data_IF_226582508233
#
_entry.id   IF_226582508233
#
_cell.length_a   1.000
_cell.length_b   1.000
_cell.length_c   1.000
_cell.angle_alpha   90.00
_cell.angle_beta   90.00
_cell.angle_gamma   90.00
#
_symmetry.space_group_name_H-M   'P 1'
#
loop_
_entity.id
_entity.type
_entity.pdbx_description
1 polymer ?
#
# COMPACT_ATOMS: atom_id res chain seq x y z
N UNK A 1 -21.79 -17.06 -15.56
CA UNK A 1 -21.96 -16.94 -15.05
C UNK A 1 -21.59 -16.72 -14.67
N UNK A 2 -21.70 -16.48 -14.07
CA UNK A 2 -21.71 -15.92 -13.80
C UNK A 2 -21.85 -15.49 -13.28
N UNK A 3 -22.00 -15.20 -12.97
CA UNK A 3 -21.75 -14.73 -12.17
C UNK A 3 -22.02 -14.37 -11.81
N UNK A 4 -22.42 -14.18 -11.37
CA UNK A 4 -22.33 -13.10 -10.62
C UNK A 4 -21.76 -13.12 -10.88
N UNK A 5 -22.01 -12.91 -10.52
CA UNK A 5 -21.72 -12.08 -10.65
C UNK A 5 -21.59 -11.20 -10.29
N UNK A 6 -21.55 -11.55 -10.56
CA UNK A 6 -21.18 -10.92 -10.29
C UNK A 6 -21.40 -9.98 -10.44
N UNK A 7 -21.78 -10.05 -10.22
CA UNK A 7 -21.45 -9.31 -10.64
C UNK A 7 -21.42 -9.00 -10.65
N UNK A 8 -21.47 -8.56 -10.71
CA UNK A 8 -21.69 -7.42 -10.61
C UNK A 8 -20.66 -7.57 -10.88
N UNK A 9 -20.41 -7.85 -11.07
CA UNK A 9 -19.89 -7.17 -11.38
C UNK A 9 -19.50 -7.02 -11.97
N UNK A 10 -19.44 -7.30 -11.78
CA UNK A 10 -18.77 -6.58 -12.80
C UNK A 10 -18.46 -5.79 -12.80
N UNK A 11 -18.94 -5.12 -11.77
CA UNK A 11 -18.56 -3.73 -11.82
C UNK A 11 -17.28 -3.35 -11.96
N UNK A 12 -17.69 -2.95 -13.09
CA UNK A 12 -16.37 -2.37 -14.08
C UNK A 12 -15.28 -2.17 -13.18
N UNK A 13 -15.37 -1.03 -13.22
CA UNK A 13 -14.57 -0.18 -12.49
C UNK A 13 -13.17 -1.38 -11.44
N UNK A 14 -13.71 -2.41 -11.43
CA UNK A 14 -12.40 -2.99 -10.14
C UNK A 14 -11.96 -3.02 -10.07
N UNK A 15 -10.73 -2.87 -10.81
CA UNK A 15 -9.10 -3.48 -11.32
C UNK A 15 -8.87 -3.83 -9.64
N UNK A 16 -8.06 -4.40 -9.52
CA UNK A 16 -7.36 -5.57 -8.76
C UNK A 16 -7.66 -4.74 -7.32
N UNK A 17 -8.08 -5.60 -6.34
CA UNK A 17 -7.72 -5.12 -5.09
C UNK A 17 -6.59 -4.47 -4.49
N UNK A 18 -6.18 -3.74 -3.37
CA UNK A 18 -5.48 -3.81 -2.92
C UNK A 18 -5.20 -3.78 -1.34
N UNK A 19 -4.23 -3.50 -0.28
CA UNK A 19 -4.67 -3.18 0.90
C UNK A 19 -3.58 -2.02 0.84
N UNK A 20 -3.63 -2.11 2.41
CA UNK A 20 -3.42 -0.57 2.91
C UNK A 20 -2.69 -0.94 4.66
N UNK A 21 -2.09 -0.43 5.19
CA UNK A 21 -1.44 -0.28 6.53
C UNK A 21 -0.69 0.95 7.28
N UNK A 22 -0.42 0.62 7.98
CA UNK A 22 -0.25 2.25 8.39
C UNK A 22 1.69 1.59 8.85
N UNK A 23 2.12 2.69 8.46
CA UNK A 23 4.17 2.62 9.11
C UNK A 23 4.37 3.23 9.69
N UNK A 24 4.42 2.31 10.58
CA UNK A 24 4.92 2.41 11.83
C UNK A 24 6.01 3.14 11.88
N UNK A 25 6.37 4.21 12.65
CA UNK A 25 7.37 4.63 12.85
C UNK A 25 8.30 5.37 11.58
N UNK A 26 7.68 5.81 10.29
CA UNK A 26 7.90 6.44 10.00
C UNK A 26 7.32 7.95 9.96
N UNK A 27 7.97 9.05 10.03
CA UNK A 27 7.46 10.60 9.95
C UNK A 27 6.73 11.19 8.72
N UNK A 28 7.65 10.98 8.01
CA UNK A 28 6.68 11.21 6.25
C UNK A 28 7.45 10.45 5.35
N UNK A 29 7.00 10.67 4.14
CA UNK A 29 7.33 9.55 3.18
C UNK A 29 8.42 9.42 2.63
N UNK A 30 9.56 10.42 2.93
CA UNK A 30 10.45 10.16 2.82
C UNK A 30 11.55 9.47 3.15
N UNK A 31 10.91 9.46 4.66
CA UNK A 31 11.46 8.76 5.76
C UNK A 31 10.94 7.27 5.32
N UNK A 32 9.66 6.91 4.77
CA UNK A 32 9.16 5.89 4.82
C UNK A 32 9.92 5.07 3.90
N UNK A 33 10.05 5.58 2.50
CA UNK A 33 11.26 4.91 1.50
C UNK A 33 12.76 4.94 2.00
N UNK A 34 13.41 5.78 2.88
CA UNK A 34 14.67 5.31 3.72
C UNK A 34 14.54 4.10 4.12
N UNK A 35 13.29 4.06 5.25
CA UNK A 35 13.34 2.42 5.57
C UNK A 35 12.69 1.83 4.98
N UNK A 36 12.48 1.67 3.86
CA UNK A 36 12.15 0.56 2.45
C UNK A 36 12.79 0.11 2.17
N UNK A 37 13.67 1.01 1.86
CA UNK A 37 14.90 0.83 1.17
C UNK A 37 16.22 -0.16 1.80
N UNK A 38 15.85 0.66 3.32
CA UNK A 38 17.03 -0.04 4.04
C UNK A 38 16.55 -1.56 4.42
N UNK A 39 15.38 -1.89 4.47
CA UNK A 39 15.12 -3.11 4.82
C UNK A 39 15.25 -4.55 3.78
N UNK A 40 15.14 -3.50 2.92
CA UNK A 40 15.06 -4.51 1.53
C UNK A 40 16.97 -4.87 1.32
N UNK A 41 17.78 -3.79 1.26
CA UNK A 41 19.31 -3.77 1.55
C UNK A 41 19.66 -5.17 2.46
N UNK A 42 18.64 -4.56 3.57
CA UNK A 42 19.29 -5.84 4.71
C UNK A 42 18.88 -7.19 4.66
N UNK A 43 17.62 -8.03 4.25
CA UNK A 43 16.82 -8.83 3.82
C UNK A 43 16.79 -9.37 3.01
N UNK A 44 17.21 -8.94 2.21
CA UNK A 44 18.14 -9.36 0.30
C UNK A 44 16.60 -9.19 -0.24
N UNK A 45 15.82 -8.86 0.37
CA UNK A 45 14.27 -8.77 -0.19
C UNK A 45 13.30 -7.74 0.01
N UNK A 46 11.74 -7.41 -0.50
CA UNK A 46 11.10 -6.93 0.26
C UNK A 46 10.06 -7.15 0.70
N UNK A 47 9.81 -7.18 1.92
CA UNK A 47 8.09 -8.05 2.44
C UNK A 47 7.94 -7.01 4.05
N UNK A 48 6.68 -7.64 4.27
CA UNK A 48 6.28 -6.46 5.40
C UNK A 48 5.27 -7.92 5.97
N UNK A 49 5.88 -7.65 7.76
CA UNK A 49 5.52 -8.67 8.48
C UNK A 49 3.98 -8.09 9.10
N UNK A 50 3.09 -9.03 9.00
CA UNK A 50 1.64 -8.89 9.49
C UNK A 50 1.37 -10.05 9.62
N UNK A 51 0.21 -10.75 10.84
CA UNK A 51 -0.60 -11.46 11.63
C UNK A 51 -1.62 -12.26 10.83
N UNK A 52 -2.56 -11.43 10.41
CA UNK A 52 -3.01 -12.03 9.39
C UNK A 52 -3.17 -12.28 7.74
N UNK A 53 -3.14 -13.32 7.24
CA UNK A 53 -3.10 -14.08 5.56
C UNK A 53 -4.00 -13.07 5.11
N UNK A 54 -4.80 -12.71 4.00
CA UNK A 54 -5.62 -12.10 3.26
C UNK A 54 -6.22 -13.64 3.09
N UNK A 55 -7.34 -13.70 3.10
CA UNK A 55 -8.26 -14.72 2.48
C UNK A 55 -8.28 -14.32 0.92
N UNK A 56 -8.44 -13.00 0.38
CA UNK A 56 -8.32 -12.53 -1.55
C UNK A 56 -7.06 -12.54 -1.65
N UNK A 57 -6.00 -13.25 -1.46
CA UNK A 57 -4.70 -12.87 -1.78
C UNK A 57 -4.28 -12.62 -3.28
N UNK A 58 -5.58 -13.77 -4.08
CA UNK A 58 -5.11 -13.98 -5.47
C UNK A 58 -5.48 -12.51 -6.23
N UNK A 59 -6.75 -11.78 -5.56
CA UNK A 59 -7.18 -10.75 -6.23
C UNK A 59 -6.23 -9.55 -5.52
N UNK A 60 -5.70 -9.73 -4.84
CA UNK A 60 -4.28 -8.62 -4.41
C UNK A 60 -3.10 -8.78 -5.45
N UNK A 61 -2.70 -10.03 -5.52
CA UNK A 61 -1.64 -10.90 -6.32
C UNK A 61 -2.02 -10.21 -7.73
N UNK A 62 -3.41 -9.62 -8.54
CA UNK A 62 -3.32 -9.83 -9.47
C UNK A 62 -3.37 -8.18 -10.37
N UNK A 63 -2.52 -7.63 -9.33
CA UNK A 63 -1.79 -6.24 -10.03
C UNK A 63 -2.08 -5.00 -8.97
N UNK A 64 -2.82 -6.09 -7.63
CA UNK A 64 -2.84 -4.72 -6.59
C UNK A 64 -1.51 -4.68 -5.96
N UNK A 65 -1.79 -3.59 -4.70
CA UNK A 65 -0.37 -3.06 -4.06
C UNK A 65 -0.99 -2.82 -2.38
N UNK A 66 0.28 -2.50 -1.98
CA UNK A 66 -0.03 -2.26 -0.71
C UNK A 66 0.47 -0.63 -0.28
N UNK A 67 -0.66 0.00 -0.07
CA UNK A 67 -0.74 1.15 0.18
C UNK A 67 -0.53 1.30 1.47
N UNK A 68 0.35 2.53 2.11
CA UNK A 68 0.99 3.13 3.01
C UNK A 68 0.88 4.31 3.56
N UNK A 69 0.07 4.26 5.04
CA UNK A 69 -0.63 5.33 5.60
C UNK A 69 0.08 6.15 6.45
N UNK A 70 1.14 7.32 6.69
CA UNK A 70 2.25 8.20 7.13
C UNK A 70 1.12 8.80 7.85
N UNK A 71 1.37 9.43 9.00
CA UNK A 71 0.53 10.30 9.74
C UNK A 71 -0.26 10.81 8.92
N UNK A 72 -2.07 9.90 9.07
CA UNK A 72 -2.97 9.99 9.13
C UNK A 72 -3.42 10.49 7.21
N UNK A 73 -2.26 9.90 6.40
CA UNK A 73 -2.74 9.90 4.53
C UNK A 73 -1.50 9.24 4.00
N UNK A 74 -2.81 8.27 3.18
CA UNK A 74 -2.36 7.56 2.37
C UNK A 74 -0.81 8.11 0.91
N UNK A 75 0.64 7.70 1.13
CA UNK A 75 1.06 8.60 0.45
C UNK A 75 2.27 7.88 -0.30
N UNK A 76 1.99 6.74 -0.26
CA UNK A 76 3.17 5.57 -0.89
C UNK A 76 2.39 4.57 -1.47
N UNK A 77 2.79 3.82 -1.81
CA UNK A 77 2.31 2.50 -2.49
C UNK A 77 4.08 1.57 -2.94
N UNK A 78 3.68 -0.03 -3.06
CA UNK A 78 4.17 -0.79 -3.55
C UNK A 78 3.52 -2.01 -3.80
N UNK A 79 4.32 -2.52 -4.82
CA UNK A 79 3.03 -3.39 -5.61
C UNK A 79 3.42 -4.77 -4.87
N UNK A 80 2.65 -5.94 -4.74
CA UNK A 80 2.56 -6.82 -4.18
C UNK A 80 2.81 -8.26 -5.01
N UNK A 81 3.58 -8.41 -4.23
CA UNK A 81 4.51 -9.73 -5.49
C UNK A 81 4.12 -11.27 -5.08
N UNK A 82 3.33 -11.46 -3.57
CA UNK A 82 3.38 -12.69 -2.64
C UNK A 82 2.89 -12.32 -1.71
N UNK A 83 2.36 -13.62 -1.26
CA UNK A 83 2.19 -13.88 0.51
C UNK A 83 3.26 -14.84 0.82
N UNK A 84 3.81 -14.86 2.11
CA UNK A 84 4.58 -16.28 2.36
C UNK A 84 4.24 -16.53 3.89
N UNK A 85 3.12 -17.36 4.82
CA UNK A 85 2.90 -18.52 5.72
C UNK A 85 4.06 -18.50 6.44
N UNK A 86 3.85 -18.15 7.49
CA UNK A 86 5.51 -18.69 8.24
C UNK A 86 5.01 -18.77 9.98
N UNK A 87 6.07 -19.65 10.65
CA UNK A 87 5.28 -19.84 11.82
C UNK A 87 6.66 -19.42 12.74
N UNK A 88 5.92 -18.87 14.15
CA UNK A 88 6.95 -18.22 14.76
C UNK A 88 7.29 -19.41 15.67
N UNK A 89 8.49 -19.14 16.46
CA UNK A 89 9.14 -20.35 17.49
C UNK A 89 7.87 -20.71 18.36
N UNK A 90 6.47 -20.20 18.78
CA UNK A 90 5.73 -20.91 19.32
C UNK A 90 4.36 -21.29 18.95
N UNK A 91 4.71 -22.13 17.69
CA UNK A 91 4.03 -22.02 16.50
C UNK A 91 2.78 -21.57 16.14
N UNK A 92 3.01 -19.78 16.22
CA UNK A 92 1.63 -19.33 15.93
C UNK A 92 1.95 -18.78 14.47
N UNK A 93 0.68 -18.91 13.62
CA UNK A 93 1.18 -18.24 11.84
C UNK A 93 1.32 -16.88 11.98
N UNK A 94 1.95 -16.36 11.05
CA UNK A 94 2.23 -14.92 10.80
C UNK A 94 2.09 -14.91 9.12
N UNK A 95 2.04 -13.69 8.68
CA UNK A 95 2.58 -13.71 6.70
C UNK A 95 3.19 -12.62 6.51
N UNK A 96 4.42 -12.87 5.56
CA UNK A 96 5.05 -11.95 5.14
C UNK A 96 5.02 -11.48 3.99
N UNK A 97 3.59 -9.66 3.82
CA UNK A 97 4.06 -9.77 2.82
C UNK A 97 4.49 -9.36 1.71
N UNK A 98 5.07 -10.29 0.57
CA UNK A 98 6.26 -9.44 -0.31
C UNK A 98 5.73 -8.71 -0.99
N UNK A 99 6.97 -7.79 -1.35
CA UNK A 99 6.35 -6.38 -2.88
C UNK A 99 7.26 -6.30 -3.22
N UNK A 100 7.19 -5.53 -4.37
CA UNK A 100 8.03 -4.98 -5.36
C UNK A 100 8.80 -3.94 -4.63
N UNK A 101 10.45 -3.84 -4.39
CA UNK A 101 11.22 -2.54 -3.83
C UNK A 101 11.04 -1.49 -4.42
N UNK A 102 10.04 -1.07 -5.58
CA UNK A 102 9.93 -0.14 -6.22
C UNK A 102 9.15 0.95 -5.49
N UNK A 103 9.26 1.34 -5.08
CA UNK A 103 8.24 2.61 -3.71
C UNK A 103 7.94 3.92 -4.43
N UNK A 104 6.68 3.89 -5.02
CA UNK A 104 6.05 4.73 -5.66
C UNK A 104 4.98 5.76 -5.04
N UNK A 105 5.34 7.03 -4.98
CA UNK A 105 4.67 8.00 -4.03
C UNK A 105 3.28 8.59 -4.92
N UNK A 106 2.39 8.40 -4.10
CA UNK A 106 0.71 8.96 -4.48
C UNK A 106 0.77 10.24 -3.78
N UNK A 107 -0.54 10.46 -4.54
CA UNK A 107 -0.84 11.86 -3.93
C UNK A 107 -1.53 11.60 -2.62
N UNK A 108 -1.55 12.47 -1.93
CA UNK A 108 -2.48 12.04 -0.55
C UNK A 108 -3.69 12.13 -0.74
N UNK A 109 -4.11 11.14 0.36
CA UNK A 109 -5.49 10.53 0.66
C UNK A 109 -5.71 10.53 2.31
N UNK A 110 -6.59 11.43 3.30
CA UNK A 110 -6.98 11.06 4.86
C UNK A 110 -7.46 9.90 4.69
N UNK A 111 -6.54 9.04 5.77
CA UNK A 111 -6.92 7.72 6.02
C UNK A 111 -7.02 7.50 7.72
N UNK A 112 -7.85 6.70 8.29
CA UNK A 112 -7.77 6.78 9.81
C UNK A 112 -7.09 5.98 10.19
N UNK A 113 -6.17 5.87 11.35
CA UNK A 113 -5.45 5.01 11.88
C UNK A 113 -6.11 3.84 12.31
N UNK A 114 -5.47 2.70 12.25
CA UNK A 114 -6.21 1.29 12.81
C UNK A 114 -4.56 0.30 12.60
N UNK A 115 -5.59 -0.67 12.85
CA UNK A 115 -4.19 -1.71 13.08
C UNK A 115 -4.05 -3.27 12.16
N UNK A 116 -3.26 -3.71 12.11
CA UNK A 116 -2.83 -4.62 10.96
C UNK A 116 -2.80 -4.01 9.74
N UNK A 117 -3.68 -4.75 8.42
CA UNK A 117 -4.18 -4.54 7.25
C UNK A 117 -5.35 -4.40 6.75
N UNK A 118 -6.14 -3.24 5.57
CA UNK A 118 -6.96 -3.68 5.33
C UNK A 118 -7.29 -3.77 3.96
N UNK A 119 -7.64 -4.25 3.52
CA UNK A 119 -8.14 -3.96 1.77
C UNK A 119 -8.39 -2.53 1.57
N UNK A 120 -8.62 -2.85 0.53
CA UNK A 120 -8.55 -1.18 0.30
C UNK A 120 -9.11 -0.97 -1.65
N UNK A 121 -10.21 -0.84 -1.69
CA UNK A 121 -10.91 -0.82 -3.41
C UNK A 121 -9.83 -0.16 -4.27
N UNK A 122 -10.11 -0.80 -5.62
CA UNK A 122 -9.45 0.19 -6.74
C UNK A 122 -10.12 1.88 -6.65
N UNK A 123 -11.04 1.75 -6.72
CA UNK A 123 -11.76 3.55 -6.37
C UNK A 123 -11.28 3.93 -5.90
N UNK A 124 -11.24 3.24 -4.44
CA UNK A 124 -10.72 4.63 -3.58
C UNK A 124 -9.10 4.37 -3.02
N UNK A 125 -8.69 3.84 -4.21
CA UNK A 125 -7.28 4.39 -3.86
C UNK A 125 -6.74 5.58 -4.80
N UNK A 126 -5.84 6.92 -4.04
CA UNK A 126 -5.42 7.80 -4.56
C UNK A 126 -4.56 7.64 -5.66
N UNK A 127 -4.20 8.69 -6.85
CA UNK A 127 -3.23 8.69 -8.07
C UNK A 127 -1.70 8.47 -7.21
N UNK A 128 -0.81 8.37 -8.40
CA UNK A 128 0.46 8.17 -8.26
C UNK A 128 0.61 9.46 -8.57
N UNK A 129 1.75 9.84 -7.65
CA UNK A 129 2.40 11.82 -8.01
C UNK A 129 3.13 11.71 -9.28
N UNK A 130 2.84 13.01 -9.35
CA UNK A 130 3.32 13.23 -11.04
C UNK A 130 4.67 12.90 -10.92
N UNK A 131 6.01 12.34 -12.04
CA UNK A 131 7.00 12.06 -11.82
C UNK A 131 7.46 10.51 -11.38
N UNK A 132 6.78 10.08 -11.56
CA UNK A 132 6.74 8.30 -11.55
C UNK A 132 7.72 7.98 -10.30
N UNK A 133 7.91 6.92 -9.83
CA UNK A 133 8.44 6.38 -8.22
C UNK A 133 9.71 7.46 -8.02
N UNK A 134 9.15 7.85 -6.77
CA UNK A 134 10.21 8.84 -6.21
C UNK A 134 9.55 10.04 -6.96
N UNK A 135 8.86 10.72 -7.68
CA UNK A 135 8.14 11.62 -8.36
C UNK A 135 8.92 12.92 -6.99
N UNK A 136 8.97 14.44 -7.72
CA UNK A 136 8.84 15.30 -7.15
C UNK A 136 8.33 15.99 -5.69
N UNK A 137 7.00 15.55 -5.92
CA UNK A 137 6.50 15.49 -4.57
C UNK A 137 7.02 14.84 -3.21
N UNK A 138 7.77 14.49 -3.54
CA UNK A 138 8.62 13.25 -2.20
C UNK A 138 9.35 14.30 -1.02
N UNK A 139 9.68 15.39 -1.52
CA UNK A 139 10.51 16.43 -1.33
C UNK A 139 9.65 17.18 -0.41
N UNK A 140 7.96 17.02 -1.08
CA UNK A 140 7.39 18.48 -0.33
C UNK A 140 6.48 17.75 1.09
N UNK A 141 6.29 19.01 2.00
CA UNK A 141 5.74 18.94 3.27
C UNK A 141 4.04 18.46 3.17
N UNK A 142 3.62 17.22 3.85
CA UNK A 142 2.42 16.87 3.52
C UNK A 142 1.25 17.75 3.49
N UNK A 143 1.01 18.60 4.54
CA UNK A 143 -0.13 20.00 4.23
C UNK A 143 0.15 20.58 3.26
N UNK A 144 1.49 20.93 2.52
CA UNK A 144 1.37 21.05 1.11
C UNK A 144 1.00 20.88 0.30
N UNK A 145 1.05 19.51 0.13
CA UNK A 145 0.20 18.05 -0.81
C UNK A 145 -1.22 19.06 -0.43
N UNK A 146 -1.68 17.96 0.41
CA UNK A 146 -2.77 18.21 0.86
C UNK A 146 -3.82 19.40 0.57
N UNK A 147 -3.05 20.45 0.95
CA UNK A 147 -3.53 21.95 0.69
C UNK A 147 -3.40 22.20 -1.00
N UNK A 148 -2.67 21.52 -1.90
CA UNK A 148 -2.58 21.51 -2.89
C UNK A 148 -3.59 20.77 -3.94
N UNK A 149 -4.19 19.84 -3.23
CA UNK A 149 -5.22 19.05 -3.88
C UNK A 149 -6.31 19.56 -3.73
N UNK A 150 -6.39 20.56 -2.51
CA UNK A 150 -8.23 20.79 -1.98
C UNK A 150 -8.23 22.16 -2.80
N UNK A 151 -7.33 22.58 -3.95
CA UNK A 151 -7.65 23.39 -4.45
C UNK A 151 -7.51 23.08 -5.68
N UNK A 152 -7.28 21.36 -6.03
CA UNK A 152 -7.60 21.01 -7.21
C UNK A 152 -6.58 21.29 -8.58
N UNK A 153 -5.08 22.14 -7.66
CA UNK A 153 -3.88 22.15 -8.33
C UNK A 153 -3.31 20.37 -8.62
N UNK A 154 -3.70 19.76 -8.13
CA UNK A 154 -2.68 18.56 -8.56
C UNK A 154 -4.11 17.25 -8.44
#
# INVERSE_FOLDING_TARGET
MPPRGNGHASLPSSGPLHLVKMAVGAVDVDDLRRLRAQRHVERGESWVYTRNHPRRAEAVLDGGSLYWVVKGQIRARQRVTGFRKEHDDNGRAYCLILTDPEFVVTLPRAFRPFQGWRYLLSADVPKDAPGGPGGDFSMMPDHMLMELRELGLI
#
